data_IF_191152104531
#
_entry.id   IF_191152104531
#
_cell.length_a   1.000
_cell.length_b   1.000
_cell.length_c   1.000
_cell.angle_alpha   90.00
_cell.angle_beta   90.00
_cell.angle_gamma   90.00
#
_symmetry.space_group_name_H-M   'P 1'
#
loop_
_entity.id
_entity.type
_entity.pdbx_description
1 polymer ?
#
# COMPACT_ATOMS: atom_id res chain seq x y z
N UNK A 1 26.85 -48.65 -50.37
CA UNK A 1 26.79 -49.36 -51.70
C UNK A 1 26.38 -50.85 -50.75
N UNK A 2 25.07 -50.99 -50.32
CA UNK A 2 24.36 -52.10 -50.75
C UNK A 2 24.87 -53.25 -50.23
N UNK A 3 24.10 -54.40 -49.75
CA UNK A 3 23.03 -54.66 -49.87
C UNK A 3 22.59 -55.49 -48.52
N UNK A 4 21.06 -55.76 -48.25
CA UNK A 4 20.35 -57.38 -47.74
C UNK A 4 20.15 -56.59 -46.54
N UNK A 5 19.38 -57.12 -45.67
CA UNK A 5 17.96 -58.20 -46.02
C UNK A 5 16.97 -57.55 -44.65
N UNK A 6 15.52 -57.23 -45.52
CA UNK A 6 14.29 -57.46 -44.70
C UNK A 6 13.58 -58.49 -44.66
N UNK A 7 12.71 -58.79 -43.30
CA UNK A 7 11.63 -59.08 -43.53
C UNK A 7 10.49 -58.40 -42.45
N UNK A 8 9.66 -57.16 -42.75
CA UNK A 8 8.37 -57.66 -43.04
C UNK A 8 7.29 -58.50 -42.54
N UNK A 9 6.77 -58.34 -41.10
CA UNK A 9 5.55 -59.15 -40.41
C UNK A 9 4.39 -58.16 -39.79
N UNK A 10 3.11 -57.32 -40.66
CA UNK A 10 2.32 -57.94 -40.76
C UNK A 10 1.43 -57.98 -39.40
N UNK A 11 0.93 -56.80 -39.05
CA UNK A 11 0.09 -56.39 -38.25
C UNK A 11 -1.31 -56.88 -38.43
N UNK A 12 -2.17 -57.70 -37.42
CA UNK A 12 -3.92 -57.91 -37.84
C UNK A 12 -4.56 -56.75 -37.38
N UNK A 13 -5.66 -56.55 -38.38
CA UNK A 13 -6.41 -55.83 -37.87
C UNK A 13 -7.89 -56.53 -37.17
N UNK A 14 -8.61 -55.75 -36.13
CA UNK A 14 -9.94 -56.12 -36.00
C UNK A 14 -9.83 -56.93 -34.57
N UNK A 15 -11.34 -56.21 -33.90
CA UNK A 15 -12.28 -56.65 -33.19
C UNK A 15 -11.88 -57.73 -32.14
N UNK A 16 -11.95 -57.32 -30.90
CA UNK A 16 -12.54 -58.29 -29.71
C UNK A 16 -12.35 -57.74 -28.56
N UNK A 17 -13.15 -56.69 -27.93
CA UNK A 17 -13.17 -56.36 -26.43
C UNK A 17 -13.91 -54.94 -26.48
N UNK A 18 -15.20 -55.12 -27.59
CA UNK A 18 -16.98 -54.38 -27.51
C UNK A 18 -17.56 -55.13 -26.63
N UNK A 19 -17.27 -55.86 -25.54
CA UNK A 19 -18.39 -56.28 -24.40
C UNK A 19 -17.50 -55.77 -23.07
N UNK A 20 -17.66 -54.78 -22.84
CA UNK A 20 -17.97 -54.38 -21.19
C UNK A 20 -17.96 -52.81 -20.91
N UNK A 21 -18.83 -51.89 -22.08
CA UNK A 21 -19.28 -50.53 -22.20
C UNK A 21 -20.56 -50.47 -22.21
N UNK A 22 -21.19 -51.77 -22.90
CA UNK A 22 -22.97 -51.44 -22.95
C UNK A 22 -23.65 -51.93 -21.50
N UNK A 23 -23.34 -52.07 -20.23
CA UNK A 23 -24.14 -52.19 -19.20
C UNK A 23 -24.42 -51.48 -18.17
N UNK A 24 -23.72 -50.12 -18.38
CA UNK A 24 -23.63 -48.83 -17.36
C UNK A 24 -24.05 -47.10 -18.06
N UNK A 25 -24.77 -47.31 -19.30
CA UNK A 25 -25.33 -46.27 -20.12
C UNK A 25 -27.18 -46.87 -19.77
N UNK A 26 -27.39 -47.24 -18.88
CA UNK A 26 -28.72 -47.45 -18.79
C UNK A 26 -28.99 -47.49 -16.64
N UNK A 27 -27.83 -46.47 -16.45
CA UNK A 27 -28.95 -46.90 -14.89
C UNK A 27 -27.95 -45.11 -14.38
N UNK A 28 -28.53 -44.22 -15.75
CA UNK A 28 -28.04 -42.96 -15.41
C UNK A 28 -28.62 -41.60 -16.29
N UNK A 29 -29.91 -42.43 -16.12
CA UNK A 29 -31.07 -42.05 -16.81
C UNK A 29 -32.23 -42.01 -16.33
N UNK A 30 -32.50 -41.76 -14.71
CA UNK A 30 -33.64 -41.99 -14.24
C UNK A 30 -33.28 -40.90 -12.84
N UNK A 31 -32.52 -39.92 -12.66
CA UNK A 31 -32.40 -38.81 -11.90
C UNK A 31 -31.98 -37.21 -12.69
N UNK A 32 -32.57 -37.24 -13.90
CA UNK A 32 -32.81 -35.98 -14.66
C UNK A 32 -34.27 -35.61 -14.93
N UNK A 33 -35.53 -35.97 -14.01
CA UNK A 33 -36.90 -35.83 -14.34
C UNK A 33 -37.43 -35.10 -12.85
N UNK A 34 -36.71 -34.01 -12.65
CA UNK A 34 -37.36 -32.83 -11.70
C UNK A 34 -36.84 -31.54 -11.71
N UNK A 35 -36.14 -31.00 -12.77
CA UNK A 35 -35.68 -29.05 -13.12
C UNK A 35 -36.15 -28.94 -14.14
N UNK A 36 -37.19 -29.14 -14.72
CA UNK A 36 -37.04 -28.59 -16.14
C UNK A 36 -38.71 -28.77 -16.26
N UNK A 37 -39.39 -27.60 -16.32
CA UNK A 37 -40.69 -27.21 -16.12
C UNK A 37 -40.75 -25.76 -15.80
N UNK A 38 -40.94 -25.42 -16.58
CA UNK A 38 -41.17 -23.53 -16.14
C UNK A 38 -39.47 -22.52 -17.00
N UNK A 39 -39.50 -22.66 -17.92
CA UNK A 39 -39.62 -21.32 -19.03
C UNK A 39 -39.91 -21.91 -20.01
N UNK A 40 -40.55 -20.91 -21.00
CA UNK A 40 -40.69 -19.95 -22.29
C UNK A 40 -41.96 -19.92 -22.53
N UNK A 41 -42.11 -18.09 -22.66
CA UNK A 41 -42.54 -17.85 -23.74
C UNK A 41 -43.68 -16.42 -23.35
N UNK A 42 -42.75 -14.99 -23.41
CA UNK A 42 -43.30 -14.15 -24.17
C UNK A 42 -42.42 -13.07 -24.51
N UNK A 43 -42.54 -12.64 -25.67
CA UNK A 43 -41.92 -11.67 -26.59
C UNK A 43 -42.30 -10.23 -26.34
N UNK A 44 -41.58 -9.04 -26.37
CA UNK A 44 -41.95 -8.00 -26.37
C UNK A 44 -42.73 -7.19 -27.45
N UNK A 45 -42.87 -6.29 -27.34
CA UNK A 45 -43.68 -5.16 -28.58
C UNK A 45 -44.43 -4.00 -27.91
N UNK A 46 -43.70 -2.53 -28.11
CA UNK A 46 -44.13 -1.28 -27.86
C UNK A 46 -45.70 -1.01 -28.16
N UNK A 47 -46.03 0.12 -26.98
CA UNK A 47 -47.46 1.17 -27.37
C UNK A 47 -47.64 1.86 -26.24
N UNK A 48 -47.38 3.41 -26.95
CA UNK A 48 -47.61 4.35 -26.62
C UNK A 48 -49.05 4.91 -26.45
N UNK A 49 -49.16 5.37 -24.93
CA UNK A 49 -50.58 6.03 -24.61
C UNK A 49 -50.39 7.47 -23.80
N UNK A 50 -50.38 8.47 -24.11
CA UNK A 50 -50.61 10.06 -23.47
C UNK A 50 -52.47 9.78 -23.03
N UNK A 51 -52.88 10.08 -21.77
CA UNK A 51 -53.51 10.62 -21.22
C UNK A 51 -53.03 11.66 -20.07
N UNK A 52 -53.15 13.06 -19.92
CA UNK A 52 -52.94 13.55 -18.54
C UNK A 52 -53.62 13.98 -17.57
N UNK A 53 -53.61 14.45 -16.18
CA UNK A 53 -54.11 15.99 -15.54
C UNK A 53 -53.36 16.09 -14.17
N UNK A 54 -52.96 17.41 -14.46
CA UNK A 54 -52.76 17.97 -13.44
C UNK A 54 -53.33 17.25 -11.72
N UNK A 55 -52.15 17.41 -10.95
CA UNK A 55 -52.48 18.31 -9.66
C UNK A 55 -50.78 18.51 -8.64
N UNK A 56 -50.34 19.38 -9.16
CA UNK A 56 -49.56 20.59 -7.85
C UNK A 56 -48.88 19.94 -6.61
N UNK A 57 -47.69 19.89 -6.79
CA UNK A 57 -47.63 20.52 -5.15
C UNK A 57 -46.84 19.90 -3.95
N UNK A 58 -45.55 19.32 -3.62
CA UNK A 58 -44.50 19.74 -2.33
C UNK A 58 -43.33 19.60 -2.72
N UNK A 59 -42.47 20.41 -2.54
CA UNK A 59 -41.23 20.05 -1.84
C UNK A 59 -40.53 19.86 -0.63
N UNK A 60 -40.12 18.17 -0.65
CA UNK A 60 -39.22 18.27 0.35
C UNK A 60 -37.64 17.17 0.65
N UNK A 61 -36.50 17.31 0.08
CA UNK A 61 -35.32 17.68 0.64
C UNK A 61 -34.88 16.32 1.47
N UNK A 62 -34.13 15.53 1.07
CA UNK A 62 -32.30 15.22 1.30
C UNK A 62 -32.42 14.54 2.88
N UNK A 63 -32.01 13.20 2.39
CA UNK A 63 -31.41 12.43 2.88
C UNK A 63 -31.24 12.14 4.57
N UNK A 64 -30.44 11.44 5.06
CA UNK A 64 -30.59 9.98 5.66
C UNK A 64 -29.85 9.89 6.92
N UNK A 65 -30.00 8.48 7.87
CA UNK A 65 -30.38 8.30 9.01
C UNK A 65 -28.91 7.76 9.38
N UNK A 66 -28.23 8.52 10.53
CA UNK A 66 -27.19 7.94 11.13
C UNK A 66 -27.72 7.67 12.28
N UNK A 67 -27.34 6.57 13.41
CA UNK A 67 -27.66 5.86 14.61
C UNK A 67 -26.31 6.32 15.40
N UNK A 68 -26.25 6.65 16.24
CA UNK A 68 -25.26 6.68 17.24
C UNK A 68 -26.04 6.64 18.78
N UNK A 69 -25.33 5.81 19.50
CA UNK A 69 -26.08 5.56 20.61
C UNK A 69 -24.82 6.00 21.92
N UNK A 70 -25.77 6.91 22.65
CA UNK A 70 -24.54 7.33 23.71
C UNK A 70 -25.59 7.26 25.20
N UNK A 71 -24.88 7.04 26.50
CA UNK A 71 -25.45 7.03 27.68
C UNK A 71 -26.77 6.34 28.32
N UNK A 72 -26.59 5.68 28.77
CA UNK A 72 -26.06 5.34 30.51
C UNK A 72 -27.33 6.57 31.59
N UNK A 73 -27.76 5.46 32.19
CA UNK A 73 -28.14 5.92 33.66
C UNK A 73 -28.81 4.41 34.50
N UNK A 74 -28.16 4.49 35.65
CA UNK A 74 -28.78 3.46 36.13
C UNK A 74 -29.70 3.65 37.44
N UNK A 75 -30.17 2.25 37.75
CA UNK A 75 -30.63 2.20 38.69
C UNK A 75 -32.02 0.59 39.17
N UNK A 76 -31.32 0.43 40.56
CA UNK A 76 -32.22 -1.07 40.99
C UNK A 76 -33.84 -1.41 41.11
N UNK A 77 -33.48 -2.49 41.17
CA UNK A 77 -34.90 -3.28 42.14
C UNK A 77 -35.90 -4.26 41.24
N UNK A 78 -35.85 -5.08 41.41
CA UNK A 78 -36.88 -6.03 42.43
C UNK A 78 -38.19 -6.46 41.76
N UNK A 79 -38.73 -7.98 41.65
CA UNK A 79 -39.52 -8.47 41.73
C UNK A 79 -40.75 -8.36 40.53
N UNK A 80 -41.49 -10.01 40.63
CA UNK A 80 -42.36 -10.24 40.04
C UNK A 80 -43.26 -10.55 39.02
N UNK A 81 -42.86 -11.65 38.67
CA UNK A 81 -44.12 -12.48 38.16
C UNK A 81 -45.28 -12.26 36.92
N UNK A 82 -44.99 -12.91 35.69
CA UNK A 82 -45.33 -12.87 34.10
C UNK A 82 -46.51 -13.85 34.34
N UNK A 83 -47.75 -13.43 34.73
CA UNK A 83 -48.57 -14.30 34.32
C UNK A 83 -48.92 -14.88 33.05
N UNK A 84 -48.81 -16.07 32.80
CA UNK A 84 -48.90 -17.45 31.98
C UNK A 84 -50.78 -17.19 31.47
N UNK A 85 -50.80 -17.03 29.83
CA UNK A 85 -51.97 -17.48 28.95
C UNK A 85 -51.21 -19.26 28.69
N UNK A 86 -51.51 -20.21 29.31
CA UNK A 86 -51.98 -22.02 28.74
C UNK A 86 -52.78 -22.01 27.14
N UNK A 87 -51.97 -22.47 26.54
CA UNK A 87 -53.29 -23.51 25.57
C UNK A 87 -52.32 -24.87 25.78
N UNK A 88 -52.97 -25.59 26.43
CA UNK A 88 -52.11 -27.09 26.49
C UNK A 88 -52.26 -27.68 25.12
N UNK A 89 -51.16 -28.35 24.92
CA UNK A 89 -51.19 -29.35 23.85
C UNK A 89 -49.89 -30.57 24.56
N UNK A 90 -50.63 -31.81 24.56
CA UNK A 90 -50.01 -32.93 25.53
C UNK A 90 -48.35 -33.54 25.17
N UNK A 91 -48.06 -33.17 26.33
CA UNK A 91 -46.53 -33.93 26.26
C UNK A 91 -47.04 -35.65 26.06
N UNK A 92 -45.56 -36.55 25.72
CA UNK A 92 -45.52 -37.36 26.11
C UNK A 92 -44.14 -37.85 26.76
N UNK A 93 -44.67 -38.25 28.03
CA UNK A 93 -43.66 -38.55 29.21
C UNK A 93 -42.42 -39.39 28.68
N UNK A 94 -41.51 -39.01 29.24
CA UNK A 94 -39.77 -40.02 28.83
C UNK A 94 -39.63 -40.55 28.20
N UNK A 95 -38.77 -40.45 27.80
CA UNK A 95 -37.21 -40.95 27.79
C UNK A 95 -36.13 -39.53 27.82
N UNK A 96 -35.12 -40.26 28.63
CA UNK A 96 -34.19 -39.61 28.87
C UNK A 96 -32.85 -39.56 28.01
N UNK A 97 -32.48 -38.38 27.15
CA UNK A 97 -31.47 -38.43 26.42
C UNK A 97 -30.46 -36.78 27.16
N UNK A 98 -29.40 -36.95 27.38
CA UNK A 98 -28.16 -36.20 27.58
C UNK A 98 -27.62 -36.95 26.50
N UNK A 99 -27.73 -36.16 25.35
CA UNK A 99 -27.48 -37.17 23.97
C UNK A 99 -26.89 -35.03 22.56
N UNK A 100 -27.01 -34.28 23.71
CA UNK A 100 -27.02 -32.63 22.95
C UNK A 100 -25.47 -31.96 23.12
N UNK A 101 -24.54 -32.50 24.21
CA UNK A 101 -23.39 -31.66 24.64
C UNK A 101 -21.90 -32.26 24.17
N UNK A 102 -22.31 -33.42 23.11
CA UNK A 102 -20.71 -33.99 22.88
C UNK A 102 -20.36 -33.98 21.41
N UNK A 103 -20.64 -32.52 20.51
CA UNK A 103 -20.45 -32.70 19.34
C UNK A 103 -19.44 -31.59 19.90
N UNK A 104 -18.21 -31.52 20.74
CA UNK A 104 -17.14 -30.28 20.76
C UNK A 104 -16.74 -30.98 19.71
N UNK A 105 -15.87 -30.13 18.71
CA UNK A 105 -14.77 -29.97 18.12
C UNK A 105 -14.15 -31.20 17.92
N UNK A 106 -14.58 -32.27 17.08
CA UNK A 106 -13.94 -33.15 15.62
C UNK A 106 -13.15 -31.94 15.50
N UNK A 107 -11.93 -31.92 15.74
CA UNK A 107 -10.51 -30.75 14.93
C UNK A 107 -10.17 -32.64 14.19
N UNK A 108 -10.71 -32.04 13.26
CA UNK A 108 -10.61 -33.17 11.80
C UNK A 108 -8.54 -33.38 11.96
N UNK A 109 -8.39 -34.13 12.30
CA UNK A 109 -6.90 -34.11 12.23
C UNK A 109 -6.05 -34.19 11.11
N UNK A 110 -6.97 -34.38 9.67
CA UNK A 110 -6.13 -33.60 8.50
C UNK A 110 -6.57 -32.63 7.43
N UNK A 111 -6.02 -31.25 7.12
CA UNK A 111 -6.11 -30.58 6.72
C UNK A 111 -5.92 -31.21 5.35
N UNK A 112 -6.92 -30.84 4.17
CA UNK A 112 -6.79 -30.74 2.76
C UNK A 112 -5.73 -29.37 2.27
N UNK A 113 -4.91 -30.43 1.55
CA UNK A 113 -3.75 -29.43 0.88
C UNK A 113 -4.79 -28.76 -0.51
N UNK A 114 -4.79 -27.32 0.20
CA UNK A 114 -5.09 -25.96 -0.98
C UNK A 114 -4.85 -26.04 -2.08
N UNK A 115 -3.28 -25.94 -1.97
CA UNK A 115 -1.90 -25.54 -2.70
C UNK A 115 -1.68 -26.67 -3.39
N UNK A 116 -2.83 -27.19 -4.49
CA UNK A 116 -1.95 -28.14 -5.51
C UNK A 116 -1.55 -27.94 -6.85
N UNK A 117 -1.29 -28.47 -7.63
CA UNK A 117 -0.41 -28.20 -8.80
C UNK A 117 -1.81 -28.00 -9.56
N UNK A 118 -2.48 -28.15 -9.29
CA UNK A 118 -3.77 -27.80 -10.42
C UNK A 118 -4.34 -26.37 -9.71
N UNK A 119 -3.97 -25.85 -8.59
CA UNK A 119 -3.72 -23.98 -8.22
C UNK A 119 -3.46 -23.51 -8.67
N UNK A 120 -1.82 -23.67 -8.49
CA UNK A 120 -0.56 -23.21 -9.45
C UNK A 120 -1.08 -22.84 -10.92
N UNK A 121 -1.29 -23.80 -11.41
CA UNK A 121 -1.68 -23.83 -13.11
C UNK A 121 -2.51 -23.05 -13.36
N UNK A 122 -3.61 -22.08 -12.56
CA UNK A 122 -4.88 -21.69 -12.92
C UNK A 122 -4.34 -20.32 -12.12
N UNK A 123 -3.11 -20.10 -11.12
CA UNK A 123 -3.08 -18.69 -9.70
C UNK A 123 -2.63 -17.80 -11.05
N UNK A 124 -3.54 -16.73 -10.76
CA UNK A 124 -3.22 -15.34 -11.91
C UNK A 124 -2.16 -14.33 -11.09
N UNK A 125 -1.00 -14.64 -11.01
CA UNK A 125 0.13 -13.04 -10.54
C UNK A 125 -0.21 -11.99 -10.66
N UNK A 126 -0.66 -10.98 -9.82
CA UNK A 126 -0.51 -9.63 -9.88
C UNK A 126 0.85 -9.57 -9.54
N UNK A 127 1.01 -7.66 -10.72
CA UNK A 127 2.08 -7.42 -10.76
C UNK A 127 2.93 -7.32 -10.11
N UNK A 128 4.28 -7.24 -10.22
CA UNK A 128 5.46 -7.58 -9.10
C UNK A 128 5.36 -6.72 -8.18
N UNK A 129 4.98 -5.14 -8.50
CA UNK A 129 5.16 -4.06 -7.20
C UNK A 129 4.28 -4.13 -6.44
N UNK A 130 2.66 -4.86 -6.74
CA UNK A 130 1.55 -4.93 -6.28
C UNK A 130 2.28 -6.10 -5.61
N UNK A 131 2.91 -7.11 -5.77
CA UNK A 131 3.06 -8.30 -4.60
C UNK A 131 4.03 -7.46 -3.88
N UNK A 132 5.02 -7.21 -3.91
CA UNK A 132 6.25 -6.47 -3.06
C UNK A 132 5.28 -5.50 -2.46
N UNK A 133 4.20 -5.17 -2.23
CA UNK A 133 2.95 -4.00 -1.61
C UNK A 133 3.80 -2.61 -1.56
N UNK A 134 4.44 -2.28 -2.68
CA UNK A 134 4.65 -1.19 -2.75
C UNK A 134 4.30 0.11 -3.69
N UNK A 135 3.32 -0.25 -4.25
CA UNK A 135 2.44 0.59 -5.33
C UNK A 135 1.29 0.07 -5.59
N UNK A 136 -0.07 1.11 -5.52
CA UNK A 136 -1.14 0.97 -5.83
C UNK A 136 -0.70 1.75 -6.93
N UNK A 137 -1.40 0.22 -8.22
CA UNK A 137 -1.82 0.62 -9.65
C UNK A 137 -2.55 1.32 -9.60
N UNK A 138 -4.09 1.51 -8.88
CA UNK A 138 -5.17 2.21 -9.54
C UNK A 138 -4.79 3.64 -9.07
N UNK A 139 -4.23 4.19 -7.94
CA UNK A 139 -4.05 5.38 -7.87
C UNK A 139 -2.51 6.02 -8.75
N UNK A 140 -2.01 5.04 -8.59
CA UNK A 140 -0.69 5.27 -10.18
C UNK A 140 -1.10 5.42 -11.37
N UNK A 141 -2.55 4.73 -11.98
CA UNK A 141 -2.81 4.97 -13.30
C UNK A 141 -3.24 6.27 -13.14
N UNK A 142 -3.98 6.94 -12.24
CA UNK A 142 -4.70 8.49 -12.36
C UNK A 142 -4.08 9.30 -12.23
N UNK A 143 -2.59 9.42 -11.78
CA UNK A 143 -1.66 10.16 -11.55
C UNK A 143 -1.23 10.61 -12.60
N UNK A 144 -0.74 8.95 -13.41
CA UNK A 144 0.26 9.13 -14.58
C UNK A 144 -0.66 9.82 -15.58
N UNK A 145 -1.43 9.14 -16.03
CA UNK A 145 -2.44 9.56 -16.86
C UNK A 145 -2.39 10.73 -17.64
N UNK A 146 -1.73 10.83 -18.48
CA UNK A 146 -2.06 12.34 -19.52
C UNK A 146 -3.02 12.22 -20.66
N UNK A 147 -3.67 13.63 -20.84
CA UNK A 147 -4.61 13.31 -22.05
C UNK A 147 -3.56 13.78 -23.44
N UNK A 148 -4.21 12.48 -24.23
CA UNK A 148 -3.63 12.42 -25.27
C UNK A 148 -3.66 13.80 -26.23
N UNK A 149 -4.05 14.78 -26.14
CA UNK A 149 -4.30 16.10 -26.79
C UNK A 149 -2.85 16.88 -26.57
N UNK A 150 -2.85 16.12 -25.05
CA UNK A 150 -1.16 17.13 -24.74
C UNK A 150 0.01 16.57 -25.47
N UNK A 151 -0.09 15.12 -26.26
CA UNK A 151 1.05 14.88 -26.95
C UNK A 151 1.75 14.03 -26.08
N UNK A 152 3.50 14.76 -25.96
CA UNK A 152 4.55 14.00 -25.40
C UNK A 152 4.75 15.23 -23.92
N UNK A 153 3.67 15.82 -23.82
CA UNK A 153 4.05 16.60 -22.59
C UNK A 153 4.11 16.03 -21.62
N UNK A 154 4.94 16.01 -20.94
CA UNK A 154 5.26 15.35 -19.31
C UNK A 154 4.40 15.63 -17.85
N UNK A 155 3.89 14.76 -17.24
CA UNK A 155 3.38 15.06 -16.22
C UNK A 155 3.85 14.46 -15.10
N UNK A 156 4.48 15.82 -14.42
CA UNK A 156 5.75 15.76 -13.10
C UNK A 156 4.30 15.25 -12.03
N UNK A 157 5.22 14.33 -11.06
CA UNK A 157 4.77 13.90 -9.83
C UNK A 157 5.43 14.25 -8.87
N UNK A 158 4.97 15.00 -7.74
CA UNK A 158 6.34 14.90 -6.15
C UNK A 158 6.39 13.45 -5.94
N UNK A 159 6.75 12.71 -6.13
CA UNK A 159 7.22 11.50 -5.40
C UNK A 159 7.35 11.72 -3.96
N UNK A 160 7.04 11.57 -2.73
CA UNK A 160 7.38 11.65 -1.28
C UNK A 160 6.76 10.26 -0.61
N UNK A 161 8.75 9.76 0.17
CA UNK A 161 8.39 8.46 0.31
C UNK A 161 9.18 8.86 1.55
N UNK A 162 8.41 7.57 2.69
CA UNK A 162 9.08 7.78 4.16
C UNK A 162 9.50 6.25 4.52
N UNK A 163 10.71 6.05 4.53
CA UNK A 163 11.11 5.24 5.50
C UNK A 163 11.16 5.71 6.47
N UNK A 164 12.54 4.55 7.64
CA UNK A 164 12.40 4.43 9.04
C UNK A 164 13.22 5.99 9.83
N UNK A 165 14.04 6.21 8.40
CA UNK A 165 15.49 6.96 8.84
C UNK A 165 15.58 8.18 8.02
N UNK A 166 14.77 8.14 6.87
CA UNK A 166 15.12 9.41 6.46
C UNK A 166 13.76 9.54 5.19
N UNK A 167 13.58 10.85 4.62
CA UNK A 167 12.77 11.21 4.02
C UNK A 167 12.89 11.21 2.44
N UNK A 168 12.09 10.95 1.24
CA UNK A 168 12.74 10.77 -0.10
C UNK A 168 11.92 11.73 -0.62
N UNK A 169 12.10 12.86 -1.02
CA UNK A 169 11.37 13.31 -2.43
C UNK A 169 11.94 13.72 -3.74
N UNK A 170 11.34 13.48 -4.41
CA UNK A 170 11.82 13.39 -5.93
C UNK A 170 10.63 13.77 -6.91
N UNK A 171 11.02 14.74 -7.95
CA UNK A 171 10.11 15.06 -8.88
C UNK A 171 10.27 14.01 -9.91
N UNK A 172 9.25 13.26 -10.59
CA UNK A 172 9.54 12.30 -11.79
C UNK A 172 8.31 12.68 -12.65
N UNK A 173 8.57 11.85 -13.98
CA UNK A 173 7.63 11.64 -14.66
C UNK A 173 7.85 10.63 -15.77
N UNK A 174 6.81 10.25 -16.03
CA UNK A 174 6.76 8.40 -16.51
C UNK A 174 6.77 8.49 -17.89
N UNK A 175 7.74 7.52 -18.28
CA UNK A 175 8.15 6.80 -19.60
C UNK A 175 7.73 5.73 -19.68
N UNK A 176 7.66 5.04 -21.35
CA UNK A 176 7.41 3.84 -21.51
C UNK A 176 8.67 2.74 -20.85
N UNK A 177 9.83 3.33 -20.89
CA UNK A 177 10.70 2.89 -20.55
C UNK A 177 10.59 2.52 -18.63
N UNK A 178 10.21 3.02 -18.34
CA UNK A 178 10.20 3.68 -16.53
C UNK A 178 9.97 5.40 -16.43
N UNK A 179 9.91 5.30 -15.52
CA UNK A 179 10.12 6.67 -14.49
C UNK A 179 11.62 7.63 -14.82
N UNK A 180 11.23 8.45 -15.14
CA UNK A 180 12.75 9.59 -15.32
C UNK A 180 12.41 10.75 -13.75
N UNK A 181 13.49 10.80 -13.56
CA UNK A 181 13.42 11.74 -12.45
C UNK A 181 14.44 13.10 -12.62
N UNK A 182 13.92 14.28 -12.81
CA UNK A 182 14.20 15.67 -12.85
C UNK A 182 15.04 15.92 -11.80
N UNK A 183 14.67 16.07 -10.42
CA UNK A 183 15.26 16.05 -9.17
C UNK A 183 14.80 15.17 -8.32
N UNK A 184 16.08 15.06 -6.81
CA UNK A 184 15.74 14.47 -5.87
C UNK A 184 16.25 15.10 -5.09
N UNK A 185 15.92 14.57 -3.65
CA UNK A 185 16.64 15.41 -2.42
C UNK A 185 16.20 14.15 -1.14
N UNK A 186 16.87 14.10 -0.40
CA UNK A 186 16.57 13.19 1.10
C UNK A 186 17.17 13.52 1.87
N UNK A 187 16.62 13.72 3.41
CA UNK A 187 16.92 14.36 4.54
C UNK A 187 17.99 13.91 5.23
N UNK A 188 18.55 12.92 4.68
CA UNK A 188 20.26 12.37 4.80
C UNK A 188 21.43 13.83 4.15
N UNK A 189 20.97 14.67 3.40
CA UNK A 189 21.31 15.53 2.62
C UNK A 189 21.16 16.98 3.72
N UNK A 190 20.09 17.07 4.43
CA UNK A 190 19.89 18.27 5.41
C UNK A 190 20.74 18.42 6.73
N UNK A 191 21.66 17.63 7.19
CA UNK A 191 22.83 18.12 7.72
C UNK A 191 24.08 19.25 7.03
N UNK A 192 24.24 19.20 6.35
CA UNK A 192 24.84 19.99 4.85
C UNK A 192 24.41 22.03 5.48
N UNK A 193 22.80 21.69 6.05
CA UNK A 193 22.33 23.38 5.90
C UNK A 193 22.18 23.23 7.47
N UNK A 194 22.59 22.39 8.31
CA UNK A 194 22.65 22.59 10.11
C UNK A 194 21.60 21.57 10.63
N UNK A 195 20.80 20.90 9.86
CA UNK A 195 19.72 20.07 10.49
C UNK A 195 20.30 18.63 10.65
N UNK A 196 21.08 18.39 11.51
CA UNK A 196 22.03 17.02 12.20
C UNK A 196 21.11 15.94 12.77
N UNK A 197 19.79 16.46 13.28
CA UNK A 197 19.15 15.34 14.05
C UNK A 197 17.64 15.28 13.46
N UNK A 198 16.85 14.74 14.07
CA UNK A 198 15.24 15.15 13.69
C UNK A 198 14.86 14.28 12.18
N UNK A 199 15.84 13.62 11.34
CA UNK A 199 15.70 13.90 9.85
C UNK A 199 14.32 12.38 9.40
N UNK A 200 13.54 12.39 10.14
CA UNK A 200 12.03 12.16 9.98
C UNK A 200 10.80 12.95 10.26
N UNK A 201 10.89 14.01 11.31
CA UNK A 201 9.72 14.57 11.87
C UNK A 201 9.13 15.53 10.41
N UNK A 202 8.16 16.30 10.84
CA UNK A 202 7.38 17.03 10.11
C UNK A 202 8.13 18.14 9.71
N UNK A 203 9.23 19.21 10.33
CA UNK A 203 9.92 20.35 9.81
C UNK A 203 11.17 19.76 8.43
N UNK A 204 11.20 18.27 8.61
CA UNK A 204 12.57 17.50 7.64
C UNK A 204 11.99 17.26 6.80
N UNK A 205 10.62 16.74 6.83
CA UNK A 205 9.97 17.19 5.55
C UNK A 205 9.76 18.00 4.95
N UNK A 206 9.06 19.10 5.72
CA UNK A 206 9.15 20.67 5.02
C UNK A 206 10.59 21.05 4.09
N UNK A 207 11.61 20.97 5.03
CA UNK A 207 12.63 21.28 4.32
C UNK A 207 13.03 20.36 3.18
N UNK A 208 12.87 19.28 3.14
CA UNK A 208 13.49 18.19 1.45
C UNK A 208 12.55 18.63 0.61
N UNK A 209 11.17 18.74 1.16
CA UNK A 209 10.14 19.80 0.02
C UNK A 209 10.60 21.07 -0.11
N UNK A 210 11.20 21.62 0.56
CA UNK A 210 12.13 22.96 -0.26
C UNK A 210 13.31 22.67 -1.02
N UNK A 211 14.12 21.95 -0.87
CA UNK A 211 15.26 21.28 -0.85
C UNK A 211 14.95 21.23 -2.28
N UNK A 212 13.66 20.01 -2.63
CA UNK A 212 13.43 19.70 -3.89
C UNK A 212 13.18 20.21 -5.00
N UNK A 213 12.11 21.85 -4.53
CA UNK A 213 11.55 22.48 -5.18
C UNK A 213 12.73 23.33 -5.94
N UNK A 214 13.55 24.10 -4.88
CA UNK A 214 14.83 24.86 -5.27
C UNK A 214 15.56 24.08 -6.50
N UNK A 215 15.83 23.17 -6.44
CA UNK A 215 16.96 21.96 -7.28
C UNK A 215 16.15 21.80 -8.51
N UNK A 216 14.30 21.78 -8.84
CA UNK A 216 14.11 21.65 -9.63
C UNK A 216 14.13 22.79 -10.42
N UNK A 217 13.57 24.04 -9.90
CA UNK A 217 13.68 25.33 -10.47
C UNK A 217 15.04 25.33 -11.15
N UNK A 218 15.91 25.58 -10.24
CA UNK A 218 17.51 25.88 -10.52
C UNK A 218 17.37 25.43 -11.90
N UNK A 219 17.46 24.12 -11.65
CA UNK A 219 17.65 23.17 -13.40
C UNK A 219 17.06 23.50 -14.51
N UNK A 220 15.51 24.35 -13.96
CA UNK A 220 14.81 25.18 -15.06
C UNK A 220 15.42 25.98 -15.70
N UNK A 221 15.70 26.85 -14.58
CA UNK A 221 15.64 27.92 -14.43
C UNK A 221 14.83 29.29 -14.09
N UNK A 222 13.96 29.01 -13.48
CA UNK A 222 13.42 29.32 -13.00
C UNK A 222 13.21 29.63 -11.60
N UNK A 223 14.69 29.59 -10.90
CA UNK A 223 14.55 29.80 -9.34
C UNK A 223 14.28 31.00 -9.04
N UNK A 224 14.48 32.68 -9.70
CA UNK A 224 14.71 33.93 -9.47
C UNK A 224 12.85 34.27 -10.04
N UNK A 225 12.26 33.53 -11.14
CA UNK A 225 10.90 34.28 -11.07
C UNK A 225 10.22 33.65 -10.09
N UNK A 226 10.35 32.72 -9.63
CA UNK A 226 9.11 31.85 -8.60
C UNK A 226 10.12 31.47 -6.94
N UNK A 227 10.36 32.71 -6.22
CA UNK A 227 10.78 32.75 -5.14
C UNK A 227 10.05 32.12 -4.23
N UNK A 228 8.77 32.12 -4.45
CA UNK A 228 7.63 31.45 -3.95
C UNK A 228 7.33 32.41 -2.17
N UNK A 229 7.57 31.65 -1.02
CA UNK A 229 7.47 32.46 0.60
C UNK A 229 9.31 32.25 0.91
N UNK A 230 9.37 33.49 1.33
CA UNK A 230 10.79 33.42 1.93
C UNK A 230 10.51 33.27 3.16
N UNK A 231 9.17 33.52 4.27
CA UNK A 231 9.43 33.63 5.27
C UNK A 231 8.33 33.04 5.42
N UNK A 232 7.98 31.52 6.14
CA UNK A 232 6.95 30.92 6.28
C UNK A 232 5.80 31.14 7.69
N UNK A 233 4.66 31.93 7.20
CA UNK A 233 3.94 32.31 7.88
C UNK A 233 2.98 31.07 7.81
N UNK A 234 3.30 30.13 7.69
CA UNK A 234 2.24 28.76 7.69
C UNK A 234 0.89 29.21 6.77
N UNK A 235 0.61 30.29 6.20
CA UNK A 235 -0.67 30.58 5.14
C UNK A 235 -0.62 30.06 3.92
N UNK A 236 -1.47 29.51 3.57
CA UNK A 236 -1.75 28.80 2.08
C UNK A 236 -1.41 29.65 1.01
N UNK A 237 -0.16 29.56 1.02
CA UNK A 237 0.13 30.15 -0.49
C UNK A 237 0.10 29.39 -1.76
N UNK A 238 -0.37 29.43 -3.10
CA UNK A 238 -0.34 28.48 -4.05
C UNK A 238 0.25 29.51 -5.41
N UNK A 239 1.28 28.87 -5.64
CA UNK A 239 1.92 30.04 -7.13
C UNK A 239 1.17 30.30 -8.07
N UNK A 240 1.24 31.73 -8.15
CA UNK A 240 0.37 31.96 -9.42
C UNK A 240 1.17 32.27 -10.67
N UNK A 241 0.57 32.33 -11.83
CA UNK A 241 1.06 33.15 -12.67
C UNK A 241 1.11 34.30 -12.96
N UNK A 242 2.88 34.43 -12.94
CA UNK A 242 3.28 35.76 -13.52
C UNK A 242 1.98 36.96 -14.51
N UNK A 243 1.79 37.81 -14.00
CA UNK A 243 1.00 38.63 -14.91
C UNK A 243 1.39 38.98 -16.12
N UNK A 244 2.96 39.35 -16.15
CA UNK A 244 3.34 39.14 -17.48
C UNK A 244 3.15 38.28 -18.53
N UNK A 245 2.64 39.01 -19.78
CA UNK A 245 2.17 38.20 -20.74
C UNK A 245 3.45 37.18 -21.63
N UNK A 246 4.70 37.36 -21.45
CA UNK A 246 5.62 35.99 -21.74
C UNK A 246 5.97 35.52 -20.57
N UNK A 247 5.66 35.46 -19.25
CA UNK A 247 6.70 34.90 -17.97
C UNK A 247 6.30 33.34 -18.71
N UNK A 248 7.19 32.65 -18.26
CA UNK A 248 7.36 31.06 -18.09
C UNK A 248 6.04 30.58 -17.43
N UNK A 249 5.32 29.99 -17.63
CA UNK A 249 4.13 29.39 -16.65
C UNK A 249 4.75 28.55 -15.47
N UNK A 250 4.41 28.64 -13.87
CA UNK A 250 5.14 28.07 -12.97
C UNK A 250 4.96 26.30 -13.19
N UNK A 251 6.35 25.73 -12.55
CA UNK A 251 6.26 24.45 -12.53
C UNK A 251 5.38 23.71 -11.80
N UNK A 252 4.20 22.90 -12.54
CA UNK A 252 3.28 22.30 -12.22
C UNK A 252 3.60 20.55 -12.09
N UNK A 253 3.24 20.07 -10.28
CA UNK A 253 3.68 18.60 -10.11
C UNK A 253 2.50 18.48 -9.08
N UNK A 254 2.50 17.20 -9.20
CA UNK A 254 1.58 16.62 -8.30
C UNK A 254 1.78 15.66 -7.44
N UNK A 255 1.40 15.73 -6.11
CA UNK A 255 1.66 15.13 -4.84
C UNK A 255 1.30 13.65 -5.19
N UNK A 256 1.95 12.59 -5.26
CA UNK A 256 2.21 11.40 -4.83
C UNK A 256 2.94 10.66 -3.65
N UNK A 257 1.52 10.17 -2.40
CA UNK A 257 1.60 10.12 -1.41
C UNK A 257 1.63 8.44 -1.90
N UNK A 258 1.57 7.61 -3.04
CA UNK A 258 1.87 6.27 -2.87
C UNK A 258 0.88 5.66 -2.40
N UNK A 259 1.29 4.94 -0.97
CA UNK A 259 0.27 4.30 -0.27
C UNK A 259 0.27 4.97 1.42
N UNK A 260 0.36 5.65 1.79
CA UNK A 260 0.51 6.15 3.00
C UNK A 260 -0.66 6.82 2.80
N UNK A 261 -1.50 6.68 4.02
CA UNK A 261 -2.66 7.19 4.23
C UNK A 261 -2.56 8.98 4.32
N UNK A 262 -3.41 9.56 3.82
CA UNK A 262 -3.62 11.19 3.52
C UNK A 262 -4.50 11.46 5.30
N UNK A 263 -3.69 11.48 6.39
CA UNK A 263 -4.22 12.01 7.45
C UNK A 263 -4.29 13.15 7.63
N UNK A 264 -5.00 14.16 8.60
CA UNK A 264 -4.37 15.43 8.85
C UNK A 264 -3.61 15.07 9.34
N UNK A 265 -2.97 16.20 9.60
CA UNK A 265 -1.08 16.33 9.87
C UNK A 265 0.01 15.07 10.05
N UNK A 266 -0.50 14.42 8.67
CA UNK A 266 1.06 13.19 7.96
C UNK A 266 1.83 14.08 7.44
N UNK A 267 2.92 14.02 7.43
CA UNK A 267 4.04 14.48 7.41
C UNK A 267 4.69 14.29 5.85
N UNK A 268 3.84 13.76 5.09
CA UNK A 268 3.70 13.96 3.43
C UNK A 268 3.13 15.55 2.63
N UNK A 269 2.55 15.41 3.91
CA UNK A 269 1.73 17.49 3.64
C UNK A 269 2.98 18.30 3.88
N UNK A 270 3.53 18.02 4.99
CA UNK A 270 4.78 18.67 5.10
C UNK A 270 6.07 18.93 4.11
N UNK A 271 5.82 17.70 3.54
CA UNK A 271 6.91 18.24 2.15
C UNK A 271 6.08 18.46 0.93
N UNK A 272 4.85 18.48 0.97
CA UNK A 272 4.04 19.33 0.13
C UNK A 272 4.46 20.38 0.12
N UNK A 273 4.24 21.72 1.49
CA UNK A 273 3.99 22.83 2.29
C UNK A 273 5.28 22.97 1.60
N UNK A 274 6.48 22.72 2.01
CA UNK A 274 7.65 23.10 1.93
C UNK A 274 8.09 23.20 -0.20
N UNK A 275 7.47 22.04 -0.16
CA UNK A 275 7.78 22.19 -1.94
C UNK A 275 6.78 23.40 -2.89
N UNK A 276 5.55 23.63 -2.27
CA UNK A 276 4.77 24.88 -2.50
C UNK A 276 5.51 26.22 -2.17
N UNK A 277 5.92 26.41 -1.22
CA UNK A 277 6.67 27.65 -0.64
C UNK A 277 8.03 27.74 -1.64
N UNK A 278 9.15 26.60 -1.90
CA UNK A 278 10.00 26.68 -2.84
C UNK A 278 9.81 26.78 -4.22
N UNK A 279 8.51 27.71 -4.47
CA UNK A 279 7.81 28.16 -5.01
C UNK A 279 7.20 26.98 -6.98
N UNK A 280 7.17 25.76 -6.46
CA UNK A 280 6.30 24.44 -7.14
C UNK A 280 4.99 25.16 -6.86
N UNK A 281 3.82 24.46 -8.27
CA UNK A 281 2.72 25.22 -8.29
C UNK A 281 2.15 23.55 -8.17
N UNK A 282 2.05 23.08 -6.95
CA UNK A 282 1.18 21.76 -6.17
C UNK A 282 -0.25 22.02 -5.85
N UNK A 283 -1.44 21.82 -6.81
CA UNK A 283 -2.87 22.10 -6.25
C UNK A 283 -2.87 21.11 -5.46
N UNK A 284 -3.70 21.33 -4.17
CA UNK A 284 -3.56 21.46 -2.42
C UNK A 284 -4.26 22.27 -1.83
N UNK A 285 -5.66 21.62 -0.61
CA UNK A 285 -6.55 22.20 0.02
C UNK A 285 -5.63 22.28 1.42
N UNK A 286 -5.95 22.93 2.26
CA UNK A 286 -5.82 23.44 3.48
C UNK A 286 -6.12 22.31 4.37
N UNK A 287 -7.19 21.31 4.30
CA UNK A 287 -8.03 20.33 5.35
C UNK A 287 -6.99 18.95 5.61
N UNK A 288 -5.58 19.21 5.20
CA UNK A 288 -4.76 18.05 5.40
C UNK A 288 -3.71 18.67 6.22
N UNK A 289 -3.28 20.21 6.59
CA UNK A 289 -2.72 20.67 7.74
C UNK A 289 -2.35 20.05 8.52
N UNK A 290 -1.32 20.44 9.61
CA UNK A 290 -1.74 20.45 10.79
C UNK A 290 -2.43 22.08 11.05
N UNK A 291 -3.21 21.62 12.25
CA UNK A 291 -3.88 23.40 12.60
C UNK A 291 -5.33 23.34 12.10
N UNK A 292 -5.70 22.43 10.59
CA UNK A 292 -6.70 22.71 10.09
C UNK A 292 -7.98 21.61 11.59
N UNK A 293 -8.86 22.14 11.96
CA UNK A 293 -10.02 22.01 12.61
C UNK A 293 -11.65 21.56 11.60
N UNK A 294 -11.69 19.88 11.02
CA UNK A 294 -12.62 20.23 10.75
C UNK A 294 -14.37 20.49 10.86
N UNK A 295 -14.57 20.94 11.56
CA UNK A 295 -15.65 21.80 12.63
C UNK A 295 -15.83 22.72 12.10
N UNK A 296 -14.83 23.90 12.28
CA UNK A 296 -14.85 25.08 12.01
C UNK A 296 -14.69 25.58 10.28
N UNK A 297 -13.44 24.53 9.35
CA UNK A 297 -12.92 24.43 8.37
C UNK A 297 -12.39 25.33 8.47
N UNK A 298 -11.40 26.37 9.10
CA UNK A 298 -10.49 27.25 9.61
C UNK A 298 -9.05 26.31 9.82
N UNK A 299 -8.53 27.02 8.98
CA UNK A 299 -6.75 26.43 9.11
C UNK A 299 -6.09 27.17 10.49
N UNK A 300 -5.46 27.06 11.52
CA UNK A 300 -4.88 28.04 12.26
C UNK A 300 -3.29 27.70 11.45
N UNK A 301 -3.20 28.80 10.94
CA UNK A 301 -1.65 29.58 10.80
C UNK A 301 -0.69 29.44 11.42
N UNK A 302 -1.18 29.87 13.06
CA UNK A 302 0.00 29.73 14.17
C UNK A 302 0.28 28.20 14.53
N UNK A 303 -0.64 27.42 14.47
CA UNK A 303 -0.17 25.85 14.60
C UNK A 303 0.41 25.44 13.24
N UNK A 304 0.22 25.67 12.32
CA UNK A 304 1.12 25.20 11.05
C UNK A 304 2.72 26.09 10.89
N UNK A 305 3.01 27.28 11.56
CA UNK A 305 3.80 28.27 11.37
C UNK A 305 4.94 27.33 12.89
N UNK A 306 3.94 26.72 14.02
CA UNK A 306 4.64 26.32 15.45
C UNK A 306 5.23 24.67 13.99
N UNK A 307 4.65 24.29 13.39
CA UNK A 307 5.19 22.32 12.86
C UNK A 307 6.37 22.95 11.93
N UNK A 308 6.21 23.79 11.37
CA UNK A 308 7.22 24.29 10.40
C UNK A 308 8.91 24.61 10.94
N UNK A 309 8.94 25.55 12.07
CA UNK A 309 9.70 25.63 12.98
C UNK A 309 10.19 24.53 14.27
N UNK A 310 9.24 23.43 13.78
CA UNK A 310 9.98 22.54 14.86
C UNK A 310 9.25 22.83 16.53
N UNK A 311 8.52 23.96 16.58
CA UNK A 311 7.60 24.34 17.93
C UNK A 311 6.82 23.16 18.77
N UNK A 312 6.26 22.10 17.51
CA UNK A 312 5.89 21.00 18.29
C UNK A 312 6.87 19.86 19.16
N UNK A 313 8.14 19.79 18.62
CA UNK A 313 9.42 19.13 18.88
C UNK A 313 9.81 19.93 20.00
N UNK A 314 10.58 21.13 20.64
CA UNK A 314 10.62 21.38 21.25
C UNK A 314 9.30 21.92 22.35
N UNK A 315 8.01 21.76 22.43
CA UNK A 315 7.24 21.92 23.16
C UNK A 315 6.97 20.72 24.19
N UNK A 316 7.47 19.05 22.85
CA UNK A 316 7.80 18.13 23.44
C UNK A 316 9.21 17.78 24.24
N UNK A 317 10.17 18.10 24.19
CA UNK A 317 11.43 18.41 24.60
C UNK A 317 10.92 18.79 26.16
N UNK A 318 10.75 20.43 26.46
CA UNK A 318 10.24 20.56 27.88
C UNK A 318 9.21 19.92 28.60
N UNK A 319 7.89 19.02 27.76
CA UNK A 319 6.93 18.42 28.94
C UNK A 319 7.89 17.14 29.02
N UNK A 320 8.53 16.86 28.43
CA UNK A 320 9.39 16.13 29.11
C UNK A 320 11.14 15.92 30.45
N UNK A 321 10.96 16.94 30.21
CA UNK A 321 11.88 17.47 31.01
C UNK A 321 11.29 17.66 32.41
N UNK A 322 10.15 18.18 32.28
CA UNK A 322 9.43 18.52 34.10
C UNK A 322 8.58 17.46 34.34
N UNK A 323 8.35 15.81 33.16
CA UNK A 323 7.49 14.87 33.73
C UNK A 323 8.53 13.66 33.73
N UNK A 324 9.13 13.54 32.80
CA UNK A 324 10.06 12.11 32.87
C UNK A 324 11.12 11.97 32.12
N UNK A 325 12.55 12.18 33.12
CA UNK A 325 13.63 12.35 32.86
C UNK A 325 14.02 11.05 32.06
N UNK A 326 13.37 9.80 32.13
CA UNK A 326 13.84 9.00 31.70
C UNK A 326 13.56 8.71 30.17
N UNK A 327 12.58 9.13 29.60
CA UNK A 327 11.84 9.43 27.97
C UNK A 327 12.70 10.56 27.83
N UNK A 328 13.29 11.84 28.43
CA UNK A 328 13.66 12.61 27.99
C UNK A 328 15.14 11.93 27.31
N UNK A 329 15.57 10.32 27.54
CA UNK A 329 16.68 9.87 26.73
C UNK A 329 16.78 9.72 25.71
N UNK A 330 15.32 9.90 24.93
CA UNK A 330 14.92 9.75 23.41
C UNK A 330 15.86 11.03 23.07
N UNK A 331 16.09 11.73 23.34
CA UNK A 331 16.85 13.15 22.48
C UNK A 331 18.16 12.79 23.08
N UNK A 332 18.71 11.91 23.18
CA UNK A 332 20.09 11.38 23.58
C UNK A 332 21.12 12.12 22.55
N UNK A 333 20.72 12.05 20.78
CA UNK A 333 21.26 12.55 20.28
C UNK A 333 21.32 14.59 19.98
N UNK A 334 19.99 14.98 20.57
CA UNK A 334 20.33 16.36 20.91
C UNK A 334 21.34 16.91 22.13
N UNK A 335 21.23 15.61 23.45
CA UNK A 335 21.65 16.48 23.71
C UNK A 335 23.59 16.22 24.09
N UNK A 336 24.05 15.63 23.29
CA UNK A 336 25.05 15.02 22.55
C UNK A 336 25.90 16.18 22.31
N UNK A 337 25.06 16.70 21.02
CA UNK A 337 25.67 18.14 20.40
C UNK A 337 24.84 19.50 20.98
N UNK A 338 24.62 19.70 22.07
CA UNK A 338 24.30 20.44 23.43
C UNK A 338 23.11 21.47 22.70
N UNK A 339 22.09 20.30 22.18
CA UNK A 339 20.69 21.55 21.46
C UNK A 339 20.24 21.56 22.40
N UNK A 340 19.29 22.68 23.19
CA UNK A 340 18.08 22.99 23.90
C UNK A 340 16.31 22.83 22.84
N UNK A 341 15.46 22.98 23.80
CA UNK A 341 14.13 23.09 23.16
C UNK A 341 14.41 24.88 22.46
N UNK A 342 14.95 25.33 23.18
CA UNK A 342 15.27 27.60 22.22
C UNK A 342 15.92 27.76 20.90
N UNK A 343 16.54 26.34 21.01
CA UNK A 343 17.53 26.40 19.64
C UNK A 343 16.60 26.14 18.56
N UNK A 344 15.30 25.10 18.57
CA UNK A 344 14.87 24.62 17.08
C UNK A 344 14.73 25.41 16.20
N UNK A 345 14.50 26.48 17.17
CA UNK A 345 13.57 27.94 15.74
C UNK A 345 14.51 28.06 14.99
N UNK A 346 16.03 28.28 15.55
CA UNK A 346 16.97 28.97 14.94
C UNK A 346 17.64 28.53 14.27
N UNK A 347 17.98 26.78 14.26
CA UNK A 347 18.39 25.58 13.72
C UNK A 347 17.84 25.37 12.38
N UNK A 348 16.15 25.54 12.21
CA UNK A 348 15.52 25.85 11.00
C UNK A 348 14.93 26.92 10.22
N UNK A 349 15.32 27.60 10.64
CA UNK A 349 15.35 29.27 9.88
C UNK A 349 16.48 29.16 9.19
N UNK A 350 18.16 28.92 9.85
CA UNK A 350 19.08 29.18 9.38
C UNK A 350 19.18 27.90 8.00
N UNK A 351 18.53 26.79 8.42
CA UNK A 351 18.76 25.72 7.02
C UNK A 351 17.98 26.48 6.18
N UNK A 352 17.01 27.10 6.20
CA UNK A 352 15.56 27.53 5.17
C UNK A 352 16.70 28.40 4.39
N UNK A 353 16.92 29.25 4.90
CA UNK A 353 18.09 30.18 4.27
C UNK A 353 19.45 29.61 3.37
N UNK A 354 20.01 28.98 4.10
CA UNK A 354 21.24 27.87 3.29
C UNK A 354 20.41 26.89 2.18
N UNK A 355 19.58 26.43 2.29
CA UNK A 355 18.78 25.47 1.15
C UNK A 355 18.54 26.30 -0.08
N UNK A 356 18.24 27.84 0.07
CA UNK A 356 17.77 28.94 -0.74
C UNK A 356 19.13 29.35 -1.28
N UNK A 357 20.10 29.62 -0.44
CA UNK A 357 21.58 30.02 -1.17
C UNK A 357 21.69 28.75 -1.78
N UNK A 358 21.80 27.74 -1.84
CA UNK A 358 22.79 26.71 -2.43
C UNK A 358 22.00 25.28 -2.60
N UNK A 359 20.89 25.41 -3.38
CA UNK A 359 20.68 24.06 -3.75
C UNK A 359 20.82 22.74 -4.52
N UNK A 360 22.23 22.91 -4.33
CA UNK A 360 22.98 21.75 -5.64
C UNK A 360 23.19 20.87 -4.86
N UNK A 361 23.29 19.65 -5.64
CA UNK A 361 23.23 18.03 -4.91
C UNK A 361 25.41 17.99 -4.99
N UNK A 362 25.25 17.61 -3.70
CA UNK A 362 27.04 16.97 -3.78
C UNK A 362 27.15 15.80 -3.59
N UNK A 363 27.73 15.38 -4.75
CA UNK A 363 28.30 13.35 -4.48
C UNK A 363 29.26 13.50 -3.24
N UNK A 364 28.92 12.30 -2.75
CA UNK A 364 29.44 11.46 -1.31
C UNK A 364 30.79 10.99 -2.49
N UNK A 365 31.89 11.32 -2.21
CA UNK A 365 33.02 10.42 -2.59
C UNK A 365 33.08 9.23 -1.91
N UNK A 366 33.44 8.15 -2.62
CA UNK A 366 33.28 6.81 -2.09
C UNK A 366 34.70 5.92 -2.00
N UNK A 367 35.45 5.75 -1.21
CA UNK A 367 36.21 5.17 -1.27
C UNK A 367 36.43 3.86 -1.39
N UNK A 368 35.55 3.00 -1.72
CA UNK A 368 35.43 1.66 -1.44
C UNK A 368 34.75 1.27 -2.84
N UNK A 369 35.16 -0.11 -3.41
CA UNK A 369 34.22 -0.47 -4.81
C UNK A 369 33.21 -1.55 -4.15
N UNK A 370 32.03 -0.86 -4.00
CA UNK A 370 30.86 -1.69 -3.25
C UNK A 370 30.30 -2.59 -4.34
N UNK A 371 30.75 -2.27 -5.21
CA UNK A 371 30.73 -3.45 -6.98
C UNK A 371 31.34 -4.39 -6.82
N UNK A 372 32.25 -4.40 -6.27
CA UNK A 372 33.13 -5.66 -6.38
C UNK A 372 33.19 -6.29 -5.17
N UNK A 373 32.91 -5.67 -3.48
CA UNK A 373 32.23 -5.99 -2.00
C UNK A 373 31.22 -6.72 -2.23
N UNK A 374 30.05 -6.03 -2.98
CA UNK A 374 28.76 -6.68 -2.71
C UNK A 374 28.62 -8.10 -3.60
N UNK A 375 29.82 -8.53 -4.93
CA UNK A 375 29.81 -9.99 -5.31
C UNK A 375 30.40 -10.38 -4.27
N UNK A 376 31.07 -10.55 -3.34
CA UNK A 376 31.92 -11.52 -2.34
C UNK A 376 30.93 -12.44 -1.79
N UNK A 377 29.44 -11.65 -1.38
CA UNK A 377 28.85 -12.32 -0.04
C UNK A 377 27.55 -13.10 -0.88
N UNK A 378 27.50 -13.12 -2.52
CA UNK A 378 26.47 -13.29 -3.35
C UNK A 378 26.57 -14.93 -3.80
N UNK A 379 25.84 -16.02 -3.39
CA UNK A 379 26.01 -16.94 -3.70
C UNK A 379 24.98 -17.31 -5.13
N UNK A 380 26.72 -17.69 -6.32
CA UNK A 380 26.12 -18.01 -7.27
C UNK A 380 25.04 -19.23 -7.68
N UNK A 381 24.08 -18.73 -8.96
CA UNK A 381 23.51 -20.02 -9.36
C UNK A 381 23.95 -21.43 -9.36
N UNK A 382 24.23 -22.55 -9.25
CA UNK A 382 24.54 -23.67 -9.73
C UNK A 382 24.46 -24.20 -10.46
N UNK A 383 25.69 -25.05 -11.66
CA UNK A 383 25.25 -25.06 -13.15
C UNK A 383 24.36 -26.27 -13.20
N UNK A 384 23.91 -26.91 -14.01
CA UNK A 384 23.28 -28.47 -14.50
C UNK A 384 24.02 -29.47 -14.24
N UNK A 385 25.19 -29.15 -14.09
CA UNK A 385 26.17 -30.63 -13.47
C UNK A 385 26.50 -30.37 -12.38
N UNK A 386 26.89 -29.42 -11.87
CA UNK A 386 26.82 -29.55 -10.12
C UNK A 386 25.80 -29.66 -9.47
N UNK A 387 24.82 -29.83 -9.96
CA UNK A 387 23.20 -29.92 -9.47
C UNK A 387 23.18 -31.91 -9.63
N UNK A 388 23.52 -32.15 -10.85
CA UNK A 388 23.48 -33.69 -11.03
C UNK A 388 24.54 -34.59 -10.23
N UNK A 389 25.74 -33.60 -9.80
CA UNK A 389 26.72 -34.85 -9.20
C UNK A 389 26.61 -34.63 -7.72
N UNK A 390 25.76 -33.50 -7.26
CA UNK A 390 25.08 -33.71 -5.92
C UNK A 390 23.77 -34.36 -5.61
N UNK A 391 22.98 -34.84 -6.73
CA UNK A 391 21.72 -35.46 -6.74
C UNK A 391 22.26 -37.51 -6.76
N UNK A 392 23.47 -37.57 -7.37
CA UNK A 392 24.38 -38.90 -7.47
C UNK A 392 24.60 -39.11 -6.19
N UNK A 393 25.31 -37.77 -5.65
CA UNK A 393 26.15 -38.40 -4.47
C UNK A 393 25.04 -39.02 -2.98
N UNK A 394 24.03 -37.33 -3.63
CA UNK A 394 23.04 -37.73 -2.49
C UNK A 394 22.21 -39.34 -2.67
N UNK A 395 21.97 -39.91 -3.56
CA UNK A 395 21.30 -40.97 -3.89
C UNK A 395 22.67 -41.98 -3.15
N UNK A 396 23.68 -41.98 -3.89
CA UNK A 396 24.91 -43.21 -3.17
C UNK A 396 24.99 -43.57 -1.79
N UNK A 397 25.25 -41.88 -1.03
CA UNK A 397 25.45 -41.62 0.06
C UNK A 397 23.63 -42.62 0.96
N UNK A 398 22.91 -42.21 0.66
CA UNK A 398 21.37 -42.91 0.93
C UNK A 398 21.16 -44.32 0.27
N UNK A 399 21.30 -44.83 -0.33
CA UNK A 399 21.84 -46.33 -0.64
C UNK A 399 22.84 -47.15 0.73
N UNK A 400 24.06 -46.14 0.70
CA UNK A 400 24.69 -46.83 1.68
C UNK A 400 24.35 -46.86 2.73
N UNK A 401 23.59 -45.94 3.24
CA UNK A 401 22.90 -45.61 5.14
C UNK A 401 21.74 -46.52 4.78
N UNK A 402 20.87 -46.92 3.78
CA UNK A 402 20.17 -48.04 3.51
C UNK A 402 20.76 -49.42 4.37
N UNK A 403 21.65 -49.70 3.30
CA UNK A 403 22.59 -50.70 3.43
C UNK A 403 22.85 -51.22 4.75
N UNK A 404 23.62 -50.50 5.70
CA UNK A 404 23.88 -50.07 6.71
C UNK A 404 22.97 -50.28 8.15
N UNK A 405 21.86 -50.15 7.59
CA UNK A 405 21.00 -50.12 8.75
C UNK A 405 20.05 -51.88 8.69
N UNK A 406 20.07 -52.31 7.17
CA UNK A 406 19.69 -53.87 7.17
C UNK A 406 20.76 -54.21 7.51
N UNK A 407 22.03 -54.05 7.31
CA UNK A 407 23.12 -55.31 8.12
C UNK A 407 23.03 -54.95 9.80
N UNK A 408 22.58 -54.08 10.21
CA UNK A 408 22.35 -53.97 11.53
C UNK A 408 21.27 -54.33 12.45
N UNK A 409 20.46 -55.00 11.61
CA UNK A 409 19.18 -55.88 11.81
C UNK A 409 19.22 -57.54 11.45
N UNK A 410 20.29 -57.43 10.48
CA UNK A 410 20.23 -58.83 10.60
C UNK A 410 21.50 -59.48 11.59
N UNK A 411 22.19 -58.59 12.03
CA UNK A 411 23.13 -59.09 13.16
C UNK A 411 22.41 -59.29 14.59
N UNK A 412 20.81 -58.72 14.42
CA UNK A 412 19.64 -59.04 16.08
C UNK A 412 18.78 -59.88 15.51
N UNK A 413 18.58 -61.08 14.62
CA UNK A 413 18.30 -62.37 14.63
C UNK A 413 18.78 -63.76 14.70
#
# INVERSE_FOLDING_TARGET
>A
MNHAMRPMTSAPTLAFLFDTFCTYRRLYNIQKFLSYSYCVTARGRGGTIHLGSQLSARKASTEPWVIDTRLLSTNKNHGGAEESHVWSICRPSSLSAPFLSLFSALKMPFVKKQKTGAYFSRFQVKYRRRREGKTDYYARKRLISQAKNKYNAPKYRLVVRFTNKEIVCQIAYARLQGDFILAAARSKELPRYGINHGLTNWTAAYATGLLVARRALTKLGLADKYEGVDEPDGTLTITEALDEEDAPRPFKAYLDVGLKRTSTGSRVFGALKGASDGGIFIPHNAKRFPGYDPESKELDDETLKKYIFGGHVAEYMESLEEEDDERYKQFSTYLADGIGSEDMEEIYTNAYAAIREDPTFKPTEKTKDWAAESKKYRTPRLTLEQRKAKIQENIEAFQANGDAIEEDEEDDE
#
